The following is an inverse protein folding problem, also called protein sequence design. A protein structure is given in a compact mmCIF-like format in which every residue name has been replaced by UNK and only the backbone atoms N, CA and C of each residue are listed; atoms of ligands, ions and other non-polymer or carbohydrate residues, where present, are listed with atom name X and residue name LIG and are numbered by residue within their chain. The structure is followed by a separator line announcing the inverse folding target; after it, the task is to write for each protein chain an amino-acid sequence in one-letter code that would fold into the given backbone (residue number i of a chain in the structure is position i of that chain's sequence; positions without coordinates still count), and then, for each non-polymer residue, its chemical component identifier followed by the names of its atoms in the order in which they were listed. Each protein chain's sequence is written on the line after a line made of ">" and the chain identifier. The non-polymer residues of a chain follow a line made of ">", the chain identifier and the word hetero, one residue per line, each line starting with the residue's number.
data_IF_882883672127
#
_entry.id   IF_882883672127
#
_cell.length_a   1.000
_cell.length_b   1.000
_cell.length_c   1.000
_cell.angle_alpha   90.00
_cell.angle_beta   90.00
_cell.angle_gamma   90.00
#
_symmetry.space_group_name_H-M   'P 1'
#
loop_
_entity.id
_entity.type
_entity.pdbx_description
1 polymer ?
#
# COMPACT_ATOMS: atom_id res chain seq x y z
N UNK A 1 1.47 18.15 6.86
CA UNK A 1 1.72 16.79 7.36
C UNK A 1 2.73 16.83 7.71
N UNK A 2 2.92 16.21 9.16
CA UNK A 2 4.18 15.82 9.28
C UNK A 2 4.22 13.84 9.08
N UNK A 3 5.70 13.73 8.73
CA UNK A 3 5.82 12.63 8.39
C UNK A 3 6.14 11.72 9.79
N UNK A 4 5.53 10.62 9.95
CA UNK A 4 5.51 9.90 10.86
C UNK A 4 6.58 8.55 10.95
N UNK A 5 6.44 7.53 11.27
CA UNK A 5 6.78 6.31 11.46
C UNK A 5 7.04 5.85 9.51
N UNK A 6 8.31 5.76 9.80
CA UNK A 6 9.01 5.24 7.95
C UNK A 6 9.24 4.18 8.29
N UNK A 7 8.94 3.35 7.10
CA UNK A 7 9.60 2.00 6.24
C UNK A 7 10.95 2.07 5.10
N UNK A 8 11.75 1.73 4.75
CA UNK A 8 12.52 1.54 3.76
C UNK A 8 12.73 0.06 3.62
N UNK A 9 12.58 -0.44 2.84
CA UNK A 9 12.24 -1.80 2.23
C UNK A 9 12.48 -1.58 0.60
N UNK A 10 13.32 -2.94 -0.35
CA UNK A 10 13.68 -2.56 -1.68
C UNK A 10 12.54 -3.65 -2.19
N UNK A 11 11.80 -4.31 -1.51
CA UNK A 11 11.30 -5.86 -2.48
C UNK A 11 9.92 -5.63 -2.00
N UNK A 12 8.80 -6.28 -2.92
CA UNK A 12 7.42 -6.37 -2.60
C UNK A 12 7.31 -7.48 -1.75
N UNK A 13 8.15 -7.88 -1.70
CA UNK A 13 7.86 -9.46 -0.37
C UNK A 13 8.49 -9.01 0.73
N UNK A 14 9.28 -8.23 1.14
CA UNK A 14 9.83 -7.04 2.57
C UNK A 14 8.69 -6.35 2.74
N UNK A 15 8.16 -5.57 2.16
CA UNK A 15 6.72 -4.60 2.41
C UNK A 15 5.74 -5.61 2.88
N UNK A 16 5.56 -7.08 1.95
CA UNK A 16 4.59 -7.22 2.56
C UNK A 16 4.54 -8.18 3.98
N UNK A 17 5.91 -8.82 3.93
CA UNK A 17 6.26 -9.48 5.35
C UNK A 17 6.29 -8.07 6.58
N UNK A 18 6.39 -6.93 6.25
CA UNK A 18 6.14 -5.93 7.23
C UNK A 18 4.57 -6.00 7.46
N UNK A 19 3.35 -5.99 6.11
CA UNK A 19 2.00 -5.83 6.35
C UNK A 19 1.58 -7.01 7.23
N UNK A 20 1.92 -8.55 6.88
CA UNK A 20 1.67 -9.46 7.44
C UNK A 20 1.60 -9.41 8.86
N UNK A 21 3.01 -8.88 9.49
CA UNK A 21 3.18 -8.61 11.10
C UNK A 21 2.73 -7.15 11.49
N UNK A 22 2.05 -6.23 11.14
CA UNK A 22 1.46 -4.87 11.64
C UNK A 22 0.11 -4.71 11.10
N UNK A 23 -0.49 -4.83 9.65
CA UNK A 23 -1.56 -4.28 8.84
C UNK A 23 -2.98 -4.39 10.35
N UNK A 24 -2.93 -5.30 11.57
CA UNK A 24 -3.59 -4.80 12.54
C UNK A 24 -3.41 -3.99 13.41
N UNK A 25 -2.15 -4.00 13.84
CA UNK A 25 -1.66 -3.07 15.28
C UNK A 25 -1.34 -1.24 14.61
N UNK A 26 -0.44 -1.52 13.42
CA UNK A 26 -0.20 -0.24 13.12
C UNK A 26 -1.50 0.84 12.63
N UNK A 27 -1.58 1.87 12.58
CA UNK A 27 -2.34 3.01 12.03
C UNK A 27 -2.08 4.05 10.93
N UNK A 28 -0.79 3.29 10.42
CA UNK A 28 -0.09 3.82 9.48
C UNK A 28 1.07 3.58 9.39
N UNK A 29 1.74 3.51 8.01
CA UNK A 29 3.13 3.58 7.99
C UNK A 29 3.85 4.55 6.45
N UNK A 30 4.78 5.32 6.97
CA UNK A 30 5.02 6.17 5.12
C UNK A 30 6.32 5.63 5.12
N UNK A 31 6.01 4.75 3.80
CA UNK A 31 6.85 4.18 2.49
C UNK A 31 7.89 5.09 2.00
N UNK A 32 9.18 5.00 2.32
CA UNK A 32 10.44 5.50 1.16
C UNK A 32 10.29 5.30 0.10
N UNK A 33 10.13 5.74 -1.02
CA UNK A 33 10.89 5.09 -2.20
C UNK A 33 11.30 6.24 -3.28
N UNK A 34 12.27 5.59 -3.75
CA UNK A 34 13.40 6.52 -4.84
C UNK A 34 12.87 6.92 -5.90
N UNK A 35 12.73 8.05 -6.43
CA UNK A 35 12.63 8.48 -7.37
C UNK A 35 12.74 7.96 -9.10
N UNK A 36 12.18 7.61 -9.45
CA UNK A 36 12.52 6.79 -10.45
C UNK A 36 13.37 6.83 -11.99
N UNK A 37 14.56 8.48 -11.59
CA UNK A 37 15.50 8.70 -12.49
C UNK A 37 16.75 8.35 -11.63
N UNK A 38 16.61 8.15 -10.12
CA UNK A 38 18.09 8.19 -9.37
C UNK A 38 17.89 6.05 -9.69
N UNK A 39 17.10 5.56 -10.33
CA UNK A 39 17.44 4.00 -10.63
C UNK A 39 17.91 3.34 -9.00
N UNK A 40 17.80 3.68 -8.38
CA UNK A 40 18.10 3.22 -6.82
C UNK A 40 16.52 1.98 -6.97
N UNK A 41 17.10 1.32 -6.27
CA UNK A 41 16.01 0.18 -5.68
C UNK A 41 15.61 0.57 -4.17
N UNK A 42 13.54 0.34 -4.53
CA UNK A 42 12.78 0.57 -3.86
C UNK A 42 11.22 -0.09 -4.55
N UNK A 43 11.22 -0.31 -3.32
CA UNK A 43 9.74 -0.76 -3.52
C UNK A 43 8.86 0.20 -4.88
N UNK A 44 8.14 -0.33 -5.76
CA UNK A 44 7.50 0.37 -6.95
C UNK A 44 6.51 0.81 -6.29
N UNK A 45 5.46 2.02 -6.54
CA UNK A 45 4.32 2.34 -6.04
C UNK A 45 3.21 1.57 -5.91
N UNK A 46 3.22 1.12 -7.27
CA UNK A 46 1.98 0.11 -7.63
C UNK A 46 2.42 -1.17 -7.05
N UNK A 47 3.06 -1.40 -7.03
CA UNK A 47 3.41 -3.04 -5.94
C UNK A 47 3.13 -2.45 -4.81
N UNK A 48 3.52 -1.69 -4.23
CA UNK A 48 3.46 -1.14 -2.64
C UNK A 48 1.47 -0.72 -2.40
N UNK A 49 1.08 -0.30 -3.56
CA UNK A 49 -0.29 -0.61 -3.10
C UNK A 49 -1.06 -1.64 -3.46
N UNK A 50 -1.00 -2.34 -4.27
CA UNK A 50 -1.75 -3.99 -4.51
C UNK A 50 -0.97 -4.52 -3.45
N UNK A 51 -0.06 -4.68 -2.78
CA UNK A 51 0.30 -5.32 -1.30
C UNK A 51 -0.33 -4.96 -0.72
N UNK A 52 -0.51 -3.39 -0.23
CA UNK A 52 -1.45 -2.70 0.46
C UNK A 52 -3.00 -3.12 0.95
N UNK A 53 -3.27 -3.51 -0.33
CA UNK A 53 -4.83 -3.66 -0.81
C UNK A 53 -5.23 -5.27 -0.77
N UNK A 54 -4.04 -6.36 -0.49
CA UNK A 54 -4.21 -7.21 0.11
C UNK A 54 -4.15 -7.58 1.73
N UNK A 55 -4.03 -6.25 2.41
CA UNK A 55 -4.11 -6.23 3.57
C UNK A 55 -5.10 -5.25 4.01
N UNK A 56 -5.86 -5.07 3.33
CA UNK A 56 -7.23 -4.25 3.85
C UNK A 56 -6.63 -2.67 3.44
N UNK A 57 -5.33 -2.40 3.25
CA UNK A 57 -4.95 -0.95 3.64
C UNK A 57 -4.40 -0.05 2.24
N UNK A 58 -4.79 0.95 2.28
CA UNK A 58 -4.57 2.21 0.86
C UNK A 58 -3.68 2.74 1.39
N UNK A 59 -3.30 3.87 0.28
CA UNK A 59 -2.31 4.94 -0.29
C UNK A 59 -3.52 6.17 0.71
N UNK A 60 -2.62 6.92 1.72
CA UNK A 60 -4.03 7.68 2.03
C UNK A 60 -3.62 9.68 2.44
N UNK A 61 -2.18 9.17 1.39
CA UNK A 61 -1.89 10.99 0.95
C UNK A 61 -0.87 10.59 -0.55
N UNK A 62 -1.14 11.87 -0.85
CA UNK A 62 0.00 11.79 -2.28
C UNK A 62 1.43 11.65 -1.89
N UNK A 63 2.26 11.45 -2.67
CA UNK A 63 3.87 11.53 -2.49
C UNK A 63 4.16 13.04 -2.17
N UNK A 64 4.93 12.40 -0.37
CA UNK A 64 5.56 13.87 0.35
C UNK A 64 7.09 13.83 -0.40
N UNK A 65 7.68 14.97 -0.93
CA UNK A 65 8.85 14.73 -1.05
C UNK A 65 10.21 14.21 0.03
N UNK A 66 10.90 13.65 0.24
CA UNK A 66 11.85 13.50 1.56
C UNK A 66 13.54 14.54 1.62
N UNK A 67 13.70 14.30 0.08
CA UNK A 67 14.69 15.08 -0.47
C UNK A 67 14.59 15.27 -1.89
N UNK A 68 16.03 15.16 -2.71
CA UNK A 68 16.56 15.19 -4.19
C UNK A 68 15.92 14.03 -4.79
N UNK A 69 15.99 13.15 -3.99
CA UNK A 69 16.13 11.64 -4.69
C UNK A 69 15.09 10.73 -4.26
N UNK A 70 14.33 10.97 -3.21
CA UNK A 70 12.96 10.22 -2.31
C UNK A 70 12.07 11.06 -1.91
N UNK A 71 11.05 10.32 -1.74
CA UNK A 71 9.73 10.70 -1.57
C UNK A 71 9.37 9.72 -0.91
N UNK A 72 8.22 9.97 0.13
CA UNK A 72 7.13 9.05 0.92
C UNK A 72 5.79 8.75 0.56
N UNK A 73 5.18 7.54 0.53
CA UNK A 73 3.95 7.61 0.42
C UNK A 73 3.31 7.08 2.08
N UNK A 74 2.14 7.81 2.00
CA UNK A 74 1.41 7.15 3.69
C UNK A 74 0.16 6.25 3.27
N UNK A 75 0.39 4.89 3.37
CA UNK A 75 -0.18 3.86 3.99
C UNK A 75 -0.91 4.03 5.22
N UNK A 76 -2.11 3.28 5.27
CA UNK A 76 -3.28 3.50 6.31
C UNK A 76 -4.34 2.27 5.93
N UNK A 77 -4.45 1.72 7.18
CA UNK A 77 -5.83 0.93 7.14
C UNK A 77 -7.07 1.72 6.32
N UNK A 78 -7.81 0.92 5.29
CA UNK A 78 -9.17 1.48 4.63
C UNK A 78 -10.36 1.76 5.33
N UNK A 79 -10.57 2.66 5.47
CA UNK A 79 -11.48 3.17 6.16
C UNK A 79 -12.70 2.38 5.98
N UNK A 80 -13.86 1.58 6.69
CA UNK A 80 -15.05 1.35 5.75
C UNK A 80 -16.04 1.90 4.52
N UNK A 81 -15.92 3.27 5.00
CA UNK A 81 -16.81 4.20 4.03
C UNK A 81 -16.07 5.03 2.60
N UNK A 82 -14.73 4.47 2.78
CA UNK A 82 -14.05 5.01 1.66
C UNK A 82 -14.78 4.43 0.10
N UNK A 83 -14.92 5.61 -1.03
CA UNK A 83 -15.05 5.35 -2.03
C UNK A 83 -13.81 4.38 -2.94
N UNK A 84 -14.19 3.87 -3.72
CA UNK A 84 -13.41 2.79 -4.41
C UNK A 84 -13.76 3.18 -6.34
N UNK A 85 -12.93 3.42 -6.49
CA UNK A 85 -12.57 4.01 -8.07
C UNK A 85 -12.61 2.19 -8.82
N UNK A 86 -13.39 2.17 -9.83
CA UNK A 86 -13.78 0.75 -11.16
C UNK A 86 -11.82 0.02 -10.97
N UNK A 87 -11.19 1.28 -11.12
CA UNK A 87 -9.41 0.24 -11.38
C UNK A 87 -9.22 -0.27 -10.14
N UNK A 88 -9.54 0.53 -8.98
CA UNK A 88 -9.57 -0.14 -7.86
C UNK A 88 -10.05 -1.00 -7.27
N UNK A 89 -11.34 -1.56 -7.89
CA UNK A 89 -12.02 -2.79 -8.23
C UNK A 89 -11.36 -3.77 -9.02
N UNK A 90 -11.02 -3.76 -9.98
CA UNK A 90 -10.60 -4.57 -11.19
C UNK A 90 -8.92 -5.22 -10.64
N UNK A 91 -8.27 -4.34 -10.26
CA UNK A 91 -7.12 -4.78 -8.97
C UNK A 91 -6.74 -5.60 -8.54
N UNK A 92 -8.49 -5.22 -7.26
CA UNK A 92 -8.96 -6.40 -6.14
C UNK A 92 -9.19 -7.62 -7.01
N UNK A 93 -9.97 -7.58 -7.80
CA UNK A 93 -10.47 -8.79 -8.60
C UNK A 93 -9.01 -9.70 -9.43
N UNK A 94 -8.26 -8.82 -9.70
CA UNK A 94 -7.05 -9.58 -10.50
C UNK A 94 -6.28 -10.01 -9.19
N UNK A 95 -6.06 -9.75 -8.20
CA UNK A 95 -5.53 -9.74 -6.59
C UNK A 95 -5.97 -11.38 -6.01
N UNK A 96 -7.63 -10.86 -6.19
CA UNK A 96 -8.36 -12.21 -5.71
C UNK A 96 -8.36 -13.28 -6.60
N UNK A 97 -7.82 -13.52 -7.90
CA UNK A 97 -7.96 -14.27 -8.77
C UNK A 97 -6.08 -15.11 -8.41
N UNK A 98 -5.51 -14.06 -8.66
CA UNK A 98 -3.85 -14.67 -7.91
C UNK A 98 -3.67 -15.20 -6.85
N UNK A 99 -4.64 -15.26 -5.88
CA UNK A 99 -4.48 -15.48 -4.41
C UNK A 99 -3.85 -15.17 -3.66
N UNK A 100 -3.65 -13.59 -3.75
CA UNK A 100 -3.14 -12.63 -3.14
C UNK A 100 -3.34 -12.52 -2.07
N UNK A 101 -4.50 -12.19 -2.04
CA UNK A 101 -5.36 -11.47 -1.27
C UNK A 101 -5.89 -11.86 0.32
N UNK A 102 -5.81 -11.32 1.01
CA UNK A 102 -5.78 -12.09 2.30
C UNK A 102 -6.97 -12.04 2.81
N UNK A 103 -7.72 -12.75 4.40
CA UNK A 103 -8.78 -12.38 4.62
C UNK A 103 -9.34 -10.95 5.45
N UNK A 104 -7.78 -10.13 5.77
CA UNK A 104 -8.03 -8.31 5.95
C UNK A 104 -8.66 -7.60 5.04
N UNK A 105 -7.56 -7.96 3.70
CA UNK A 105 -8.06 -7.28 2.34
C UNK A 105 -9.43 -7.71 2.15
N UNK A 106 -10.14 -9.22 2.08
CA UNK A 106 -11.48 -9.09 1.67
C UNK A 106 -12.18 -8.54 2.27
N UNK A 107 -12.26 -8.33 3.43
CA UNK A 107 -13.04 -7.92 4.64
C UNK A 107 -13.17 -6.22 4.39
N UNK A 108 -12.13 -5.57 3.61
CA UNK A 108 -12.58 -4.30 3.05
C UNK A 108 -12.87 -3.56 1.80
N UNK A 109 -13.30 -4.82 1.03
CA UNK A 109 -14.01 -4.83 0.01
C UNK A 109 -15.00 -3.81 -0.39
N UNK A 110 -15.49 -3.35 -1.17
CA UNK A 110 -16.92 -3.00 -1.49
C UNK A 110 -17.82 -4.18 -2.01
N UNK A 111 -19.74 -3.36 -1.73
CA UNK A 111 -20.13 -4.85 -2.51
C UNK A 111 -19.87 -4.60 -3.36
N UNK A 112 -20.21 -5.94 -4.22
CA UNK A 112 -20.07 -6.63 -5.53
C UNK A 112 -18.60 -6.65 -5.98
N UNK A 113 -17.87 -6.95 -5.30
CA UNK A 113 -16.54 -7.22 -5.69
C UNK A 113 -16.38 -8.69 -4.76
N UNK A 114 -15.93 -9.28 -5.78
CA UNK A 114 -15.47 -10.79 -4.86
C UNK A 114 -14.60 -11.16 -5.63
#
# INVERSE_FOLDING_TARGET
>A
MQIGETLFVTTREEFRKWLEKNHQTKKEIWLIQYKKATKKPSVKFHDAVEEAMCFGWTESIGFKGLDAERYVTRYTPRKAKSKWSEKNKERARKLIAEGKMTPAGRASLPNGVK
#
